data_IF_255919448693
#
_entry.id   IF_255919448693
#
_cell.length_a   1.000
_cell.length_b   1.000
_cell.length_c   1.000
_cell.angle_alpha   90.00
_cell.angle_beta   90.00
_cell.angle_gamma   90.00
#
_symmetry.space_group_name_H-M   'P 1'
#
loop_
_entity.id
_entity.type
_entity.pdbx_description
1 polymer ?
#
# COMPACT_ATOMS: atom_id res chain seq x y z
N UNK A 1 -26.73 10.81 1.98
CA UNK A 1 -25.36 11.33 2.29
C UNK A 1 -24.44 10.14 1.27
N UNK A 2 -23.34 11.52 0.53
CA UNK A 2 -22.24 10.40 -0.36
C UNK A 2 -21.12 9.57 0.50
N UNK A 3 -21.47 8.45 0.15
CA UNK A 3 -20.85 7.10 0.88
C UNK A 3 -18.91 7.31 0.22
N UNK A 4 -19.05 8.90 1.26
CA UNK A 4 -17.54 8.27 1.57
C UNK A 4 -16.38 7.11 1.88
N UNK A 5 -15.63 6.82 1.10
CA UNK A 5 -14.52 5.89 1.20
C UNK A 5 -12.85 6.62 1.68
N UNK A 6 -12.34 5.91 2.40
CA UNK A 6 -10.97 6.19 3.08
C UNK A 6 -10.02 5.62 2.09
N UNK A 7 -9.54 5.74 1.00
CA UNK A 7 -8.51 5.31 0.08
C UNK A 7 -7.24 5.27 0.76
N UNK A 8 -6.82 6.14 1.46
CA UNK A 8 -5.44 6.50 2.02
C UNK A 8 -5.36 5.10 2.59
N UNK A 9 -4.12 4.72 2.72
CA UNK A 9 -3.75 3.03 3.13
C UNK A 9 -3.32 3.31 4.27
N UNK A 10 -2.64 2.45 5.51
CA UNK A 10 -1.87 2.13 6.51
C UNK A 10 -1.09 0.37 5.98
N UNK A 11 -0.06 0.63 6.30
CA UNK A 11 0.44 -0.45 6.11
C UNK A 11 1.37 -1.06 7.13
N UNK A 12 1.83 -2.04 7.49
CA UNK A 12 2.73 -2.54 7.95
C UNK A 12 3.78 -3.71 7.14
N UNK A 13 5.13 -3.95 7.62
CA UNK A 13 6.20 -5.11 7.02
C UNK A 13 6.51 -5.33 8.30
N UNK A 14 6.94 -6.66 8.36
CA UNK A 14 7.39 -7.46 9.63
C UNK A 14 8.16 -8.58 8.78
N UNK A 15 9.70 -8.59 9.53
CA UNK A 15 10.45 -10.10 9.12
C UNK A 15 10.38 -10.10 10.54
N UNK A 16 11.15 -11.70 10.70
CA UNK A 16 11.42 -12.61 11.73
C UNK A 16 12.86 -12.79 11.94
N UNK A 17 13.50 -12.17 13.12
CA UNK A 17 14.70 -13.44 13.49
C UNK A 17 14.81 -15.13 12.43
N UNK A 18 16.32 -14.84 11.79
CA UNK A 18 16.09 -16.41 11.90
C UNK A 18 15.97 -17.47 12.64
N UNK A 19 15.53 -18.61 12.20
CA UNK A 19 15.18 -19.50 13.17
C UNK A 19 13.62 -19.60 13.45
N UNK A 20 13.07 -18.27 13.46
CA UNK A 20 11.43 -18.62 14.12
C UNK A 20 10.72 -19.48 13.25
N UNK A 21 9.36 -19.98 13.82
CA UNK A 21 8.77 -20.94 12.95
C UNK A 21 8.13 -19.98 11.63
N UNK A 22 7.94 -20.57 10.74
CA UNK A 22 7.20 -19.89 9.62
C UNK A 22 6.06 -19.59 9.53
N UNK A 23 5.98 -18.35 9.04
CA UNK A 23 4.74 -17.22 9.05
C UNK A 23 3.61 -18.00 8.19
N UNK A 24 3.99 -18.53 7.26
CA UNK A 24 3.05 -19.24 6.19
C UNK A 24 2.28 -20.82 6.85
N UNK A 25 3.46 -21.43 8.09
CA UNK A 25 2.95 -22.71 9.01
C UNK A 25 1.91 -22.21 9.77
N UNK A 26 1.72 -21.03 10.11
CA UNK A 26 0.60 -20.55 10.83
C UNK A 26 -0.98 -20.84 10.43
N UNK A 27 -0.90 -20.70 8.99
CA UNK A 27 -2.14 -21.11 8.19
C UNK A 27 -3.43 -20.12 8.23
N UNK A 28 -4.14 -20.63 7.85
CA UNK A 28 -5.49 -19.71 7.19
C UNK A 28 -6.11 -18.72 8.58
N UNK A 29 -6.80 -20.20 9.45
CA UNK A 29 -6.93 -19.46 10.50
C UNK A 29 -6.20 -18.48 11.50
N UNK A 30 -5.29 -18.59 11.59
CA UNK A 30 -4.25 -17.36 12.43
C UNK A 30 -4.79 -16.29 11.23
N UNK A 31 -4.27 -16.37 10.46
CA UNK A 31 -4.67 -14.90 9.78
C UNK A 31 -5.69 -14.33 9.61
N UNK A 32 -6.91 -15.18 10.09
CA UNK A 32 -8.47 -14.49 9.70
C UNK A 32 -8.63 -14.19 10.96
N UNK A 33 -8.26 -14.10 11.70
CA UNK A 33 -7.82 -14.06 13.33
C UNK A 33 -6.70 -12.61 13.38
N UNK A 34 -6.08 -12.30 13.17
CA UNK A 34 -5.25 -11.10 12.37
C UNK A 34 -5.99 -10.14 11.83
N UNK A 35 -6.36 -9.96 10.77
CA UNK A 35 -7.18 -9.55 9.32
C UNK A 35 -8.56 -8.97 10.41
N UNK A 36 -9.27 -10.16 11.10
CA UNK A 36 -10.45 -9.30 11.77
C UNK A 36 -10.30 -8.95 12.91
N UNK A 37 -8.71 -8.63 13.63
CA UNK A 37 -8.44 -7.47 14.57
C UNK A 37 -8.20 -6.19 13.49
N UNK A 38 -7.84 -6.35 12.29
CA UNK A 38 -8.11 -4.75 11.80
C UNK A 38 -9.34 -4.45 10.98
N UNK A 39 -10.40 -5.10 11.16
CA UNK A 39 -11.70 -4.73 11.11
C UNK A 39 -11.67 -5.00 9.76
N UNK A 40 -10.98 -6.59 9.28
CA UNK A 40 -11.00 -6.38 7.78
C UNK A 40 -11.71 -8.24 7.67
N UNK A 41 -11.76 -8.54 6.44
CA UNK A 41 -12.27 -9.91 6.26
C UNK A 41 -10.70 -10.51 4.74
N UNK A 42 -10.70 -11.49 5.19
CA UNK A 42 -10.02 -12.02 4.07
C UNK A 42 -11.45 -13.03 2.96
N UNK A 43 -11.06 -12.20 1.78
CA UNK A 43 -12.26 -12.94 0.45
C UNK A 43 -11.34 -13.95 -0.35
N UNK A 44 -10.16 -14.05 -0.48
CA UNK A 44 -9.46 -15.27 -1.41
C UNK A 44 -8.13 -15.59 -0.95
N UNK A 45 -7.75 -16.25 -1.41
CA UNK A 45 -6.77 -16.62 -1.17
C UNK A 45 -5.48 -16.98 -2.71
N UNK A 46 -4.04 -16.75 -2.73
CA UNK A 46 -3.43 -17.51 -3.92
C UNK A 46 -2.63 -17.79 -3.32
N UNK A 47 -1.92 -18.52 -3.76
CA UNK A 47 -0.11 -19.33 -3.32
C UNK A 47 0.61 -20.04 -4.30
N UNK A 48 1.91 -19.56 -4.49
CA UNK A 48 3.05 -20.14 -4.54
C UNK A 48 3.90 -21.26 -3.74
N UNK A 49 5.15 -21.61 -4.06
CA UNK A 49 6.01 -22.27 -3.43
C UNK A 49 6.63 -21.21 -2.34
N UNK A 50 6.55 -19.56 -2.60
CA UNK A 50 7.59 -18.66 -1.94
C UNK A 50 6.44 -18.09 -0.38
N UNK A 51 5.23 -17.66 -1.47
CA UNK A 51 4.33 -16.65 -0.72
C UNK A 51 2.93 -17.56 -0.99
N UNK A 52 2.20 -16.71 -0.07
CA UNK A 52 0.67 -16.36 0.25
C UNK A 52 0.18 -15.33 0.36
N UNK A 53 -0.48 -15.24 -0.55
CA UNK A 53 -1.45 -13.55 -1.01
C UNK A 53 -2.74 -13.58 -0.65
N UNK A 54 -3.10 -13.06 0.47
CA UNK A 54 -4.46 -12.86 1.04
C UNK A 54 -5.49 -11.54 0.20
N UNK A 55 -6.46 -11.67 -0.45
CA UNK A 55 -7.21 -10.62 -0.63
C UNK A 55 -8.07 -10.23 0.40
N UNK A 56 -8.33 -9.13 0.63
CA UNK A 56 -9.07 -8.82 1.95
C UNK A 56 -10.29 -7.68 1.28
N UNK A 57 -11.31 -7.50 2.37
CA UNK A 57 -12.39 -6.80 2.24
C UNK A 57 -12.09 -5.35 1.97
N UNK A 58 -10.51 -4.79 2.82
CA UNK A 58 -10.03 -3.58 2.90
C UNK A 58 -8.76 -3.73 2.66
N UNK A 59 -8.36 -3.77 1.25
CA UNK A 59 -6.86 -4.17 0.65
C UNK A 59 -6.39 -6.01 0.53
N UNK A 60 -5.04 -5.75 1.15
CA UNK A 60 -4.27 -7.18 1.40
C UNK A 60 -3.29 -7.64 2.02
N UNK A 61 -3.24 -8.97 2.27
CA UNK A 61 -1.83 -9.60 2.87
C UNK A 61 -1.24 -10.44 2.23
N UNK A 62 0.44 -10.03 2.41
CA UNK A 62 1.07 -11.23 1.89
C UNK A 62 1.90 -12.04 3.24
N UNK A 63 2.17 -13.00 2.84
CA UNK A 63 2.79 -13.83 3.64
C UNK A 63 4.03 -14.91 2.98
N UNK A 64 5.48 -14.45 3.41
CA UNK A 64 6.07 -15.81 2.81
C UNK A 64 6.76 -16.52 4.44
N UNK A 65 7.80 -17.02 4.47
CA UNK A 65 8.46 -17.87 5.70
C UNK A 65 8.71 -17.10 7.24
N UNK A 66 9.62 -15.81 6.25
CA UNK A 66 9.83 -15.04 7.33
C UNK A 66 9.51 -13.48 7.12
N UNK A 67 8.64 -13.05 6.07
CA UNK A 67 8.59 -11.64 6.13
C UNK A 67 6.80 -11.69 6.15
N UNK A 68 6.22 -10.47 6.25
CA UNK A 68 4.64 -10.24 5.36
C UNK A 68 5.18 -8.64 5.37
N UNK A 69 3.68 -8.64 4.53
CA UNK A 69 3.22 -7.33 4.63
C UNK A 69 1.68 -7.37 4.23
N UNK A 70 0.94 -6.19 5.63
CA UNK A 70 -0.31 -6.11 5.40
C UNK A 70 -0.60 -4.49 5.43
N UNK A 71 -1.42 -4.58 3.97
CA UNK A 71 -1.97 -3.06 3.56
C UNK A 71 -3.44 -2.84 3.97
N UNK A 72 -3.82 -1.88 4.77
CA UNK A 72 -5.10 -2.08 4.85
C UNK A 72 -5.74 0.05 4.24
N UNK A 73 -7.13 -0.29 4.21
CA UNK A 73 -8.04 1.20 3.62
C UNK A 73 -9.03 1.23 4.75
N UNK A 74 -10.01 2.74 3.87
CA UNK A 74 -11.28 2.33 4.81
C UNK A 74 -10.84 3.04 6.16
N UNK A 75 -12.01 2.35 7.28
CA UNK A 75 -11.61 2.30 8.55
C UNK A 75 -11.35 1.73 9.35
N UNK A 76 -9.91 0.75 9.30
CA UNK A 76 -9.63 -0.21 9.52
C UNK A 76 -8.77 0.09 10.64
N UNK A 77 -8.45 -0.73 12.01
CA UNK A 77 -7.09 -0.38 12.84
C UNK A 77 -6.17 -1.33 12.53
N UNK A 78 -5.05 -1.17 12.01
CA UNK A 78 -4.01 -2.06 11.00
C UNK A 78 -3.17 -2.32 12.72
N UNK A 79 -2.79 -1.18 13.79
CA UNK A 79 -2.16 -1.62 14.91
C UNK A 79 -2.66 -2.59 15.74
N UNK A 80 -3.84 -2.49 15.83
CA UNK A 80 -4.84 -3.86 16.60
C UNK A 80 -4.41 -4.96 15.96
N UNK A 81 -4.20 -4.95 14.78
CA UNK A 81 -3.58 -6.16 14.31
C UNK A 81 -2.22 -6.70 14.15
N UNK A 82 -1.48 -5.70 14.31
CA UNK A 82 0.11 -6.05 14.88
C UNK A 82 -0.19 -6.03 15.90
N UNK A 83 -0.25 -5.71 16.82
CA UNK A 83 -0.74 -5.91 18.30
C UNK A 83 -0.46 -7.43 18.58
N UNK A 84 -1.51 -7.72 17.43
CA UNK A 84 -2.04 -9.47 17.95
C UNK A 84 -1.05 -10.51 17.17
N UNK A 85 -0.35 -9.83 15.98
CA UNK A 85 0.56 -10.31 16.02
C UNK A 85 1.55 -10.45 16.34
N UNK A 86 1.95 -9.27 17.46
CA UNK A 86 2.93 -8.89 18.52
C UNK A 86 3.09 -10.19 19.57
N UNK A 87 1.52 -10.64 19.80
CA UNK A 87 1.31 -11.72 21.01
C UNK A 87 1.11 -12.85 20.66
N UNK A 88 1.27 -12.87 19.20
CA UNK A 88 1.58 -14.22 18.81
C UNK A 88 2.57 -14.91 18.32
N UNK A 89 3.55 -13.83 18.20
CA UNK A 89 5.12 -14.20 17.09
C UNK A 89 5.82 -14.14 18.18
N UNK A 90 5.65 -12.63 19.57
CA UNK A 90 6.93 -12.61 19.85
C UNK A 90 7.48 -11.32 19.93
N UNK A 91 7.71 -10.30 20.19
CA UNK A 91 8.10 -8.56 20.25
C UNK A 91 9.50 -9.31 19.81
N UNK A 92 10.33 -9.65 20.48
CA UNK A 92 11.66 -10.47 20.65
C UNK A 92 12.23 -11.08 19.52
N UNK A 93 10.84 -11.80 18.59
CA UNK A 93 11.40 -12.69 17.54
C UNK A 93 11.47 -11.61 16.45
N UNK A 94 10.76 -10.43 16.37
CA UNK A 94 10.96 -9.44 15.21
C UNK A 94 12.34 -8.85 15.18
N UNK A 95 12.46 -9.30 14.17
CA UNK A 95 14.25 -8.60 13.23
C UNK A 95 13.93 -7.26 12.79
N UNK A 96 12.95 -7.07 11.67
CA UNK A 96 11.93 -5.97 11.42
C UNK A 96 10.61 -5.39 11.24
N UNK A 97 10.37 -4.31 11.66
CA UNK A 97 8.47 -3.66 11.46
C UNK A 97 8.86 -2.39 10.94
N UNK A 98 8.55 -2.13 9.84
CA UNK A 98 7.70 -0.80 9.54
C UNK A 98 6.30 -0.61 9.41
N UNK A 99 6.04 0.39 9.96
CA UNK A 99 4.46 0.72 9.52
C UNK A 99 3.92 2.18 9.42
N UNK A 100 3.46 2.08 8.16
CA UNK A 100 3.02 3.32 7.13
C UNK A 100 2.45 3.75 7.51
N UNK A 101 1.46 5.40 7.42
CA UNK A 101 0.01 5.38 7.34
C UNK A 101 -0.01 6.47 6.46
N UNK A 102 -0.36 6.56 5.33
CA UNK A 102 -0.57 8.09 4.26
C UNK A 102 -1.38 8.86 5.33
N UNK A 103 -1.60 10.26 4.99
CA UNK A 103 -2.13 10.82 5.85
C UNK A 103 -3.67 10.77 5.34
N UNK A 104 -4.54 10.91 6.01
CA UNK A 104 -5.82 10.91 5.83
C UNK A 104 -6.79 11.81 4.81
N UNK A 105 -7.70 11.83 4.31
CA UNK A 105 -8.93 12.62 3.15
C UNK A 105 -9.56 13.29 4.36
N UNK A 106 -10.34 11.86 5.02
CA UNK A 106 -11.07 12.40 6.39
C UNK A 106 -10.55 11.53 7.73
N UNK A 107 -9.52 11.86 8.37
CA UNK A 107 -9.39 11.47 9.62
C UNK A 107 -9.76 11.66 10.87
N UNK A 108 -10.87 12.60 10.58
CA UNK A 108 -12.07 12.34 11.46
C UNK A 108 -13.46 10.84 11.92
N UNK A 109 -13.41 11.16 10.51
CA UNK A 109 -13.43 9.31 10.65
C UNK A 109 -12.93 8.02 10.81
N UNK A 110 -11.86 8.24 10.82
CA UNK A 110 -10.68 7.09 11.99
C UNK A 110 -10.77 7.10 13.21
N UNK A 111 -10.48 5.37 13.58
CA UNK A 111 -10.61 5.40 14.82
C UNK A 111 -9.06 5.56 15.24
N UNK A 112 -8.23 6.04 15.13
CA UNK A 112 -7.43 6.54 15.66
C UNK A 112 -6.21 7.57 14.48
N UNK A 113 -5.58 8.27 15.24
CA UNK A 113 -4.66 9.08 14.07
C UNK A 113 -3.06 8.22 14.25
N UNK A 114 -2.23 8.58 13.19
CA UNK A 114 -0.70 8.18 13.54
C UNK A 114 -0.20 8.24 14.90
N UNK A 115 -0.18 9.40 15.80
CA UNK A 115 0.30 9.60 17.00
C UNK A 115 -0.50 8.54 17.93
N UNK A 116 -1.79 8.44 18.08
CA UNK A 116 -2.27 7.70 18.63
C UNK A 116 -1.70 5.92 18.48
N UNK A 117 -1.89 6.11 17.06
CA UNK A 117 -0.81 4.33 16.63
C UNK A 117 0.40 4.41 17.07
N UNK A 118 1.58 5.01 17.17
CA UNK A 118 2.69 5.25 17.78
C UNK A 118 2.61 4.97 19.19
N UNK A 119 2.04 5.89 19.88
CA UNK A 119 1.93 5.56 21.19
C UNK A 119 0.83 4.42 21.74
N UNK A 120 0.43 3.48 21.33
CA UNK A 120 0.18 2.25 21.56
C UNK A 120 1.64 1.12 20.76
N UNK A 121 1.99 1.45 19.65
CA UNK A 121 3.23 0.82 18.80
C UNK A 121 4.67 1.02 20.22
N UNK A 122 4.77 2.12 21.16
CA UNK A 122 5.85 2.38 21.67
C UNK A 122 5.61 1.97 23.17
N UNK A 123 4.53 1.31 23.49
CA UNK A 123 4.53 0.92 24.92
C UNK A 123 4.96 -0.93 24.74
N UNK A 124 5.52 -1.64 23.53
CA UNK A 124 5.59 -2.78 23.02
C UNK A 124 6.46 -2.59 22.64
N UNK A 125 7.25 -2.29 22.01
CA UNK A 125 8.71 -2.18 21.16
C UNK A 125 9.38 -0.82 21.20
N UNK A 126 10.54 -0.51 21.38
CA UNK A 126 10.97 0.63 20.96
C UNK A 126 11.30 1.36 19.86
N UNK A 127 10.87 2.27 19.15
CA UNK A 127 11.24 2.63 17.67
C UNK A 127 10.83 3.91 17.24
N UNK A 128 11.04 4.38 16.02
CA UNK A 128 11.91 6.12 15.80
C UNK A 128 10.47 6.33 14.83
N UNK A 129 9.49 7.29 14.88
CA UNK A 129 8.76 8.04 13.70
C UNK A 129 9.23 9.08 13.58
N UNK A 130 8.48 8.63 11.87
CA UNK A 130 9.34 10.27 11.00
C UNK A 130 7.95 10.29 10.01
N UNK A 131 8.13 11.78 9.90
CA UNK A 131 7.12 11.99 8.15
C UNK A 131 8.12 12.43 7.38
N UNK A 132 7.64 11.93 5.94
CA UNK A 132 8.12 12.10 4.56
C UNK A 132 6.97 12.85 3.97
N UNK A 133 7.23 14.34 4.04
CA UNK A 133 6.30 15.46 3.26
C UNK A 133 5.92 16.63 4.23
N UNK A 134 5.00 17.09 3.91
CA UNK A 134 5.04 18.51 4.60
C UNK A 134 3.14 18.24 5.54
N UNK A 135 3.43 18.58 6.64
CA UNK A 135 2.04 18.40 7.70
C UNK A 135 1.06 18.81 7.46
N UNK A 136 0.82 19.93 6.23
CA UNK A 136 -0.25 20.32 5.96
C UNK A 136 -0.32 20.39 4.64
N UNK A 137 0.19 18.93 3.94
CA UNK A 137 -0.18 18.03 2.33
C UNK A 137 -0.08 16.61 1.89
N UNK A 138 0.26 16.60 1.32
CA UNK A 138 0.90 15.52 1.35
C UNK A 138 2.05 14.86 1.67
N UNK A 139 1.83 13.88 2.70
CA UNK A 139 2.73 12.90 3.61
C UNK A 139 2.20 11.59 4.20
N UNK A 140 3.67 10.80 4.19
CA UNK A 140 3.42 9.82 4.75
C UNK A 140 4.70 9.63 5.86
N UNK A 141 3.48 9.28 7.20
CA UNK A 141 4.03 9.12 8.26
C UNK A 141 4.59 7.46 8.50
N UNK A 142 5.80 7.10 8.75
CA UNK A 142 6.15 6.05 9.61
C UNK A 142 7.02 5.60 10.26
N UNK A 143 6.42 4.70 11.32
CA UNK A 143 7.33 4.12 12.59
C UNK A 143 7.70 2.90 12.08
N UNK A 144 9.25 2.98 12.49
CA UNK A 144 10.01 1.39 12.83
C UNK A 144 10.81 0.79 13.73
N UNK A 145 10.70 -0.35 14.08
CA UNK A 145 11.39 -0.61 15.17
C UNK A 145 12.83 -0.50 14.73
N UNK A 146 13.31 -0.09 16.81
CA UNK A 146 14.81 0.45 16.65
C UNK A 146 15.35 -1.16 16.89
N UNK A 147 15.89 -2.01 16.14
CA UNK A 147 16.92 -2.63 16.26
C UNK A 147 17.72 -3.16 14.87
N UNK A 148 18.91 -3.53 15.21
CA UNK A 148 19.74 -3.77 14.08
C UNK A 148 19.15 -4.27 12.85
N UNK A 149 19.12 -4.21 11.78
CA UNK A 149 18.94 -4.43 10.59
C UNK A 149 19.56 -4.57 9.09
N UNK A 150 19.50 -5.33 8.18
CA UNK A 150 20.38 -5.05 7.13
C UNK A 150 19.64 -5.51 5.97
N UNK A 151 19.02 -4.92 5.22
CA UNK A 151 18.15 -5.50 4.06
C UNK A 151 19.06 -6.32 3.27
N UNK A 152 18.46 -7.22 2.60
CA UNK A 152 19.25 -7.64 0.99
C UNK A 152 19.31 -6.83 0.06
N UNK A 153 20.48 -7.13 -0.94
CA UNK A 153 20.16 -5.88 -1.90
C UNK A 153 19.67 -5.98 -2.86
N UNK A 154 19.01 -6.40 -3.04
CA UNK A 154 17.39 -6.56 -3.65
C UNK A 154 16.23 -6.27 -3.24
N UNK A 155 16.20 -6.16 -1.85
CA UNK A 155 15.21 -5.54 -1.29
C UNK A 155 14.61 -4.31 -1.77
N UNK A 156 13.93 -3.77 -2.78
CA UNK A 156 13.27 -2.77 -3.06
C UNK A 156 12.01 -3.20 -2.61
N UNK A 157 11.41 -1.70 -2.37
CA UNK A 157 9.80 -1.97 -2.42
C UNK A 157 9.56 -0.29 -3.16
N UNK A 158 8.54 -0.64 -3.87
CA UNK A 158 8.23 0.86 -4.95
C UNK A 158 6.23 1.10 -4.71
N UNK A 159 6.26 1.98 -4.02
CA UNK A 159 4.73 2.41 -4.05
C UNK A 159 4.25 3.57 -4.56
N UNK A 160 3.49 3.82 -5.05
CA UNK A 160 2.79 4.87 -6.24
C UNK A 160 0.88 5.21 -5.50
N UNK A 161 0.84 6.38 -4.94
CA UNK A 161 -0.56 6.99 -4.21
C UNK A 161 -0.70 7.73 -5.12
N UNK A 162 -1.65 7.75 -5.45
CA UNK A 162 -2.23 8.57 -6.98
C UNK A 162 -3.59 9.15 -6.17
N UNK A 163 -4.07 10.18 -6.92
CA UNK A 163 -5.22 11.18 -5.83
C UNK A 163 -5.44 11.89 -7.04
N UNK A 164 -7.03 11.80 -7.08
CA UNK A 164 -7.70 12.55 -8.08
C UNK A 164 -7.62 11.62 -9.55
N UNK A 165 -8.33 10.88 -9.00
CA UNK A 165 -8.11 9.55 -10.36
C UNK A 165 -9.18 10.49 -12.01
N UNK A 166 -8.42 10.03 -13.02
CA UNK A 166 -9.04 10.41 -14.19
C UNK A 166 -10.48 9.58 -14.15
N UNK A 167 -11.60 10.65 -14.17
CA UNK A 167 -12.90 10.01 -14.22
C UNK A 167 -13.22 8.72 -15.60
N UNK A 168 -12.53 8.64 -16.62
CA UNK A 168 -12.81 7.99 -17.29
C UNK A 168 -12.13 6.73 -16.69
N UNK A 169 -10.94 6.16 -16.39
CA UNK A 169 -10.10 5.53 -16.23
C UNK A 169 -10.76 5.29 -14.10
N UNK A 170 -11.56 5.17 -13.99
CA UNK A 170 -12.42 5.59 -12.77
C UNK A 170 -13.54 4.36 -13.00
N UNK A 171 -14.19 5.13 -13.95
CA UNK A 171 -15.22 4.45 -14.43
C UNK A 171 -14.85 2.61 -14.86
N UNK A 172 -13.89 2.17 -15.27
CA UNK A 172 -13.33 1.16 -15.46
C UNK A 172 -13.89 -0.05 -14.10
N UNK A 173 -13.48 0.42 -13.08
CA UNK A 173 -13.54 -0.08 -11.65
C UNK A 173 -14.91 0.46 -11.00
N UNK A 174 -16.16 0.71 -12.29
CA UNK A 174 -17.37 0.53 -11.29
C UNK A 174 -18.30 -1.09 -11.55
N UNK A 175 -18.87 -1.63 -11.07
CA UNK A 175 -19.63 -2.66 -11.37
C UNK A 175 -20.52 -2.07 -12.14
N UNK A 176 -21.31 -3.11 -13.32
CA UNK A 176 -22.09 -3.13 -14.27
C UNK A 176 -22.43 -3.86 -14.68
N UNK A 177 -23.61 -3.75 -15.55
CA UNK A 177 -24.09 -5.26 -16.10
C UNK A 177 -22.90 -5.56 -17.05
N UNK A 178 -21.83 -5.32 -17.94
CA UNK A 178 -20.66 -5.03 -18.59
C UNK A 178 -19.45 -4.90 -17.66
N UNK A 179 -19.65 -4.69 -17.02
CA UNK A 179 -17.98 -4.03 -16.21
C UNK A 179 -18.24 -5.11 -14.92
N UNK A 180 -17.52 -6.49 -15.96
CA UNK A 180 -17.33 -7.55 -14.45
C UNK A 180 -15.84 -7.90 -14.87
N UNK A 181 -15.58 -8.56 -13.99
CA UNK A 181 -14.21 -9.21 -13.63
C UNK A 181 -12.94 -9.32 -15.12
N UNK A 182 -14.02 -9.89 -16.14
CA UNK A 182 -13.37 -9.93 -17.38
C UNK A 182 -12.99 -8.92 -18.27
N UNK A 183 -14.14 -8.10 -17.86
CA UNK A 183 -14.01 -6.53 -18.90
C UNK A 183 -12.32 -5.76 -18.10
N UNK A 184 -12.44 -5.54 -16.75
CA UNK A 184 -11.33 -5.12 -16.28
C UNK A 184 -9.63 -5.55 -16.63
N UNK A 185 -10.19 -7.55 -16.61
CA UNK A 185 -8.98 -7.85 -17.23
C UNK A 185 -8.43 -7.27 -18.61
N UNK A 186 -9.43 -7.04 -19.10
CA UNK A 186 -9.13 -6.82 -20.85
C UNK A 186 -8.98 -4.79 -21.38
N UNK A 187 -9.46 -4.68 -20.21
CA UNK A 187 -9.70 -2.84 -20.72
C UNK A 187 -8.69 -1.87 -19.92
N UNK A 188 -8.48 -2.62 -18.60
CA UNK A 188 -8.05 -1.49 -17.45
C UNK A 188 -6.43 -1.61 -17.93
N UNK A 189 -5.69 -3.40 -18.12
CA UNK A 189 -4.30 -3.07 -18.06
C UNK A 189 -3.64 -3.35 -17.19
N UNK A 190 -4.20 -3.48 -15.87
CA UNK A 190 -3.55 -3.46 -14.30
C UNK A 190 -3.14 -4.87 -14.54
N UNK A 191 -3.61 -6.25 -15.18
CA UNK A 191 -3.28 -7.53 -15.18
C UNK A 191 -1.84 -7.73 -15.84
N UNK A 192 -1.75 -6.78 -16.38
CA UNK A 192 -0.66 -7.15 -17.44
C UNK A 192 0.40 -5.96 -17.29
N UNK A 193 1.02 -5.21 -16.21
CA UNK A 193 2.02 -4.39 -15.47
C UNK A 193 3.25 -5.04 -15.15
N UNK A 194 3.01 -6.61 -14.77
CA UNK A 194 3.74 -7.21 -14.80
C UNK A 194 3.95 -9.04 -15.34
N UNK A 195 4.34 -8.89 -16.41
CA UNK A 195 4.45 -10.20 -16.99
C UNK A 195 4.49 -11.48 -16.09
N UNK A 196 3.91 -12.72 -16.05
CA UNK A 196 4.27 -13.80 -15.68
C UNK A 196 3.55 -13.88 -14.42
N UNK A 197 3.17 -12.58 -13.91
CA UNK A 197 2.38 -13.26 -12.12
C UNK A 197 1.27 -13.54 -12.28
N UNK A 198 1.00 -14.63 -11.31
CA UNK A 198 -0.79 -14.82 -10.95
C UNK A 198 -1.75 -14.17 -10.46
N UNK A 199 -2.61 -13.77 -10.81
CA UNK A 199 -3.26 -12.89 -10.12
C UNK A 199 -4.75 -13.28 -9.92
N UNK A 200 -5.22 -12.60 -8.31
CA UNK A 200 -6.13 -12.81 -7.72
C UNK A 200 -6.56 -11.32 -7.73
N UNK A 201 -8.41 -11.16 -7.60
CA UNK A 201 -8.85 -9.98 -7.94
C UNK A 201 -10.11 -9.81 -7.10
N UNK A 202 -10.83 -8.42 -7.15
CA UNK A 202 -11.66 -8.76 -6.89
C UNK A 202 -12.28 -7.42 -7.08
N UNK A 203 -13.78 -7.18 -7.63
CA UNK A 203 -14.43 -6.01 -8.03
C UNK A 203 -15.54 -6.05 -6.99
N UNK A 204 -15.51 -5.08 -6.42
CA UNK A 204 -16.79 -4.67 -4.93
C UNK A 204 -17.70 -3.93 -5.80
N UNK A 205 -18.94 -3.96 -5.18
CA UNK A 205 -20.44 -3.42 -5.77
C UNK A 205 -20.73 -2.14 -4.46
N UNK A 206 -21.11 -1.08 -5.03
CA UNK A 206 -20.85 -1.13 -6.37
C UNK A 206 -19.89 -0.21 -7.11
N UNK A 207 -18.88 -0.45 -6.48
CA UNK A 207 -17.54 0.14 -7.17
C UNK A 207 -16.63 -0.15 -5.83
N UNK A 208 -15.10 -0.21 -6.56
CA UNK A 208 -14.02 -0.58 -5.80
C UNK A 208 -13.47 -1.49 -6.74
N UNK A 209 -11.88 -1.77 -6.63
CA UNK A 209 -11.43 -2.64 -7.04
C UNK A 209 -9.64 -3.45 -6.32
N UNK A 210 -9.35 -4.69 -6.21
CA UNK A 210 -8.59 -4.64 -5.67
C UNK A 210 -7.78 -5.82 -5.96
N UNK A 211 -6.26 -6.15 -6.45
CA UNK A 211 -5.58 -6.77 -7.13
C UNK A 211 -4.59 -7.55 -6.31
N UNK A 212 -4.02 -8.42 -6.39
CA UNK A 212 -2.93 -8.97 -5.55
C UNK A 212 -2.48 -10.16 -6.90
N UNK A 213 -1.13 -9.72 -6.99
CA UNK A 213 -0.39 -10.54 -8.24
C UNK A 213 0.89 -11.20 -7.22
N UNK A 214 1.26 -12.56 -7.45
CA UNK A 214 2.62 -12.86 -7.25
C UNK A 214 3.05 -13.38 -8.47
N UNK A 215 4.89 -13.98 -8.23
CA UNK A 215 5.60 -14.52 -8.69
C UNK A 215 6.86 -15.01 -7.86
N UNK A 216 7.03 -15.95 -7.60
CA UNK A 216 8.33 -16.73 -6.67
C UNK A 216 7.69 -15.49 -5.16
N UNK A 217 8.86 -15.19 -4.71
CA UNK A 217 9.32 -14.25 -3.42
C UNK A 217 8.48 -13.03 -3.58
N UNK A 218 8.09 -12.29 -4.99
CA UNK A 218 7.72 -11.33 -5.52
C UNK A 218 6.09 -10.95 -5.79
N UNK A 219 5.36 -9.48 -5.52
CA UNK A 219 4.34 -9.39 -5.76
C UNK A 219 3.87 -8.11 -6.64
N UNK A 220 3.25 -7.71 -6.57
CA UNK A 220 2.35 -6.69 -6.83
C UNK A 220 0.87 -6.42 -6.30
N UNK A 221 0.45 -5.51 -5.91
CA UNK A 221 -1.11 -5.08 -5.49
C UNK A 221 -1.71 -3.52 -5.89
N UNK A 222 -2.44 -3.78 -6.03
CA UNK A 222 -3.29 -2.18 -6.69
C UNK A 222 -4.71 -2.10 -5.47
N UNK A 223 -5.24 -0.99 -5.18
CA UNK A 223 -6.56 -0.98 -4.76
C UNK A 223 -7.16 0.38 -5.00
N UNK A 224 -8.26 0.29 -5.77
CA UNK A 224 -8.79 1.41 -6.62
C UNK A 224 -10.23 1.90 -5.56
N UNK A 225 -10.08 3.23 -5.29
CA UNK A 225 -11.30 3.80 -4.74
C UNK A 225 -11.53 4.53 -6.01
N UNK A 226 -12.52 4.69 -6.84
CA UNK A 226 -12.96 5.16 -7.64
C UNK A 226 -13.79 6.51 -7.28
N UNK A 227 -14.56 6.61 -6.14
CA UNK A 227 -15.40 7.90 -5.96
C UNK A 227 -15.01 9.32 -5.91
N UNK A 228 -15.95 9.63 -6.82
CA UNK A 228 -15.77 11.12 -7.51
C UNK A 228 -15.06 11.95 -6.10
N UNK A 229 -15.34 12.14 -4.68
CA UNK A 229 -14.68 12.86 -3.81
C UNK A 229 -13.84 11.76 -2.96
N UNK A 230 -12.42 12.22 -2.82
CA UNK A 230 -11.62 11.35 -2.10
C UNK A 230 -10.97 10.03 -3.25
N UNK A 231 -11.21 10.06 -4.50
CA UNK A 231 -10.59 9.07 -5.54
C UNK A 231 -9.34 8.92 -5.29
N UNK A 232 -9.01 7.82 -5.06
CA UNK A 232 -7.71 7.27 -4.99
C UNK A 232 -6.91 5.73 -5.09
N UNK A 233 -5.92 5.77 -5.52
CA UNK A 233 -5.46 3.92 -6.07
C UNK A 233 -4.22 4.45 -5.36
N UNK A 234 -3.58 3.09 -4.84
CA UNK A 234 -2.71 2.52 -5.08
C UNK A 234 -2.10 1.55 -5.36
N UNK A 235 -0.35 1.48 -5.64
CA UNK A 235 0.30 0.95 -6.20
C UNK A 235 1.26 0.43 -5.74
N UNK A 236 2.19 -1.05 -5.05
CA UNK A 236 3.14 -1.52 -4.39
C UNK A 236 3.12 -2.57 -5.47
N UNK A 237 5.01 -2.78 -5.67
CA UNK A 237 5.66 -3.40 -5.65
C UNK A 237 6.95 -4.22 -4.86
N UNK A 238 7.81 -5.10 -5.02
CA UNK A 238 9.04 -5.29 -4.33
C UNK A 238 9.53 -5.82 -5.59
N UNK A 239 8.84 -5.86 -6.80
CA UNK A 239 9.54 -6.32 -8.43
C UNK A 239 10.36 -4.82 -8.80
N UNK A 240 11.66 -4.12 -8.09
CA UNK A 240 11.84 -3.00 -8.96
C UNK A 240 13.21 -3.22 -9.62
N UNK A 241 12.66 -3.74 -10.91
CA UNK A 241 14.19 -4.08 -11.80
C UNK A 241 14.11 -2.61 -12.64
N UNK A 242 15.17 -3.20 -13.64
CA UNK A 242 15.88 -2.10 -14.29
C UNK A 242 14.71 -1.29 -15.42
N UNK A 243 13.57 -1.90 -15.37
CA UNK A 243 12.47 -1.31 -16.12
C UNK A 243 11.01 -0.36 -15.75
N UNK A 244 11.84 -0.61 -13.83
CA UNK A 244 11.06 0.33 -12.68
C UNK A 244 10.07 1.52 -13.32
N UNK A 245 10.94 2.42 -14.02
CA UNK A 245 10.31 3.42 -15.02
C UNK A 245 9.41 3.43 -16.03
N UNK A 246 9.38 2.20 -16.99
CA UNK A 246 8.76 2.32 -17.99
C UNK A 246 6.92 1.22 -16.82
N UNK A 247 7.71 0.80 -15.90
CA UNK A 247 6.21 0.65 -15.08
C UNK A 247 5.80 1.26 -13.97
N UNK A 248 6.65 2.40 -14.05
CA UNK A 248 5.73 3.72 -13.24
C UNK A 248 4.70 4.37 -13.97
N UNK A 249 5.55 4.39 -15.22
CA UNK A 249 4.88 5.21 -16.43
C UNK A 249 3.34 4.64 -16.74
N UNK A 250 3.26 3.08 -17.31
CA UNK A 250 2.89 2.29 -17.52
C UNK A 250 1.29 2.56 -16.53
N UNK A 251 1.79 2.59 -15.30
CA UNK A 251 0.73 2.56 -13.75
C UNK A 251 0.29 3.81 -13.67
N UNK A 252 0.64 5.13 -14.09
CA UNK A 252 0.14 6.13 -14.38
C UNK A 252 -0.73 6.75 -15.53
N UNK A 253 0.11 6.31 -16.67
CA UNK A 253 -0.96 6.07 -17.80
C UNK A 253 -2.25 5.55 -17.78
N UNK A 254 -2.45 4.37 -17.03
CA UNK A 254 -3.64 3.74 -16.50
C UNK A 254 -4.28 4.78 -15.96
N UNK A 255 -3.96 5.61 -15.03
CA UNK A 255 -5.01 6.21 -14.40
C UNK A 255 -5.34 7.18 -14.35
N UNK A 256 -4.02 8.04 -14.56
CA UNK A 256 -3.90 9.08 -15.25
C UNK A 256 -4.22 10.60 -14.44
N UNK A 257 -3.55 10.49 -12.81
CA UNK A 257 -4.06 11.29 -11.56
C UNK A 257 -3.39 12.57 -11.77
N UNK A 258 -4.35 13.25 -10.63
CA UNK A 258 -4.23 14.23 -10.60
C UNK A 258 -2.78 14.98 -9.72
N UNK A 259 -2.61 13.97 -9.05
CA UNK A 259 -1.27 13.97 -8.19
C UNK A 259 -1.16 12.82 -7.75
N UNK A 260 0.80 12.09 -7.52
CA UNK A 260 0.74 10.88 -7.19
C UNK A 260 1.91 11.24 -5.63
N UNK A 261 2.14 10.29 -4.97
CA UNK A 261 3.46 10.83 -4.09
C UNK A 261 4.01 9.09 -4.68
N UNK A 262 5.38 8.96 -4.96
CA UNK A 262 6.02 7.94 -4.88
C UNK A 262 6.74 7.70 -3.68
N UNK A 263 6.68 6.65 -3.38
CA UNK A 263 7.52 6.32 -2.15
C UNK A 263 8.62 4.89 -2.77
N UNK A 264 9.96 5.07 -2.36
CA UNK A 264 10.78 4.11 -2.74
C UNK A 264 11.70 3.66 -1.33
N UNK A 265 11.49 2.24 -0.60
CA UNK A 265 12.01 2.10 0.05
C UNK A 265 13.48 1.25 -0.74
N UNK A 266 14.72 1.35 -0.51
CA UNK A 266 15.98 0.62 -1.04
C UNK A 266 17.04 0.29 -0.16
N UNK A 267 18.26 -0.58 0.25
CA UNK A 267 18.78 -0.58 0.61
C UNK A 267 19.92 0.74 0.91
N UNK A 268 20.55 1.03 1.55
CA UNK A 268 21.53 2.38 1.61
C UNK A 268 22.58 1.88 0.54
N UNK A 269 22.93 1.15 0.40
CA UNK A 269 24.21 0.75 -0.92
C UNK A 269 23.37 0.55 -2.46
N UNK A 270 21.79 0.40 -2.29
CA UNK A 270 21.49 0.38 -3.25
C UNK A 270 21.18 2.08 -4.03
N UNK A 271 21.09 2.34 -4.88
CA UNK A 271 20.67 3.38 -6.13
C UNK A 271 19.74 3.15 -7.02
N UNK A 272 18.45 2.80 -6.80
CA UNK A 272 17.55 3.04 -8.26
C UNK A 272 16.63 4.23 -8.40
N UNK A 273 16.95 4.67 -9.46
CA UNK A 273 16.60 5.98 -9.89
C UNK A 273 14.63 5.57 -10.59
N UNK A 274 14.03 6.18 -10.01
CA UNK A 274 12.92 6.35 -10.56
C UNK A 274 11.96 7.29 -11.03
N UNK A 275 11.83 7.55 -12.47
CA UNK A 275 11.30 8.79 -12.88
C UNK A 275 9.79 9.06 -13.19
N UNK A 276 9.40 10.00 -12.67
CA UNK A 276 8.17 10.29 -12.87
C UNK A 276 8.08 11.38 -14.12
N UNK A 277 6.81 11.20 -14.80
CA UNK A 277 6.54 12.32 -16.04
C UNK A 277 5.93 13.44 -15.77
N UNK A 278 5.50 13.63 -14.18
CA UNK A 278 4.93 14.73 -13.77
C UNK A 278 6.84 15.51 -12.64
N UNK A 279 6.29 16.93 -13.36
CA UNK A 279 6.57 17.97 -12.46
C UNK A 279 6.71 17.50 -10.52
N UNK A 280 7.72 17.55 -9.93
CA UNK A 280 8.01 17.27 -8.73
C UNK A 280 7.86 18.73 -7.48
N UNK A 281 6.87 18.46 -6.78
CA UNK A 281 6.45 19.53 -5.82
C UNK A 281 7.26 19.38 -4.64
N UNK A 282 7.59 18.01 -4.31
CA UNK A 282 8.15 17.96 -2.87
C UNK A 282 8.88 16.69 -3.04
N UNK A 283 10.47 16.97 -2.41
CA UNK A 283 11.13 15.41 -2.09
C UNK A 283 11.65 15.61 -1.46
N UNK A 284 11.68 14.25 -0.11
CA UNK A 284 12.22 13.72 0.93
C UNK A 284 13.69 12.54 0.59
N UNK A 285 14.38 12.59 1.23
CA UNK A 285 15.13 11.47 1.51
C UNK A 285 15.76 11.44 2.72
N UNK A 286 15.74 9.94 3.41
CA UNK A 286 16.19 9.59 4.70
C UNK A 286 17.04 8.40 4.69
N UNK A 287 18.35 8.20 5.30
CA UNK A 287 18.60 7.08 5.72
C UNK A 287 18.43 6.48 6.79
N UNK A 288 17.47 5.51 7.29
CA UNK A 288 16.94 4.93 8.34
C UNK A 288 18.08 4.04 9.11
N UNK A 289 17.85 4.24 10.57
CA UNK A 289 19.05 3.27 11.48
C UNK A 289 19.04 1.85 10.95
N UNK A 290 18.05 1.13 10.37
CA UNK A 290 17.73 -0.12 9.81
C UNK A 290 17.87 -0.29 8.60
N UNK A 291 19.06 0.08 7.96
CA UNK A 291 19.28 -0.42 6.65
C UNK A 291 19.42 0.61 5.34
N UNK A 292 17.95 0.68 5.77
CA UNK A 292 17.45 1.29 4.29
C UNK A 292 17.46 2.71 4.09
N UNK A 293 17.44 3.44 3.21
CA UNK A 293 17.14 4.24 2.69
C UNK A 293 15.38 4.82 2.28
N UNK A 294 14.92 5.55 2.58
CA UNK A 294 13.64 5.89 2.40
C UNK A 294 13.48 7.30 1.10
N UNK A 295 12.95 7.38 0.24
CA UNK A 295 12.75 8.41 -0.81
C UNK A 295 11.10 8.78 -0.38
N UNK A 296 10.59 10.07 -0.91
CA UNK A 296 9.00 10.44 -1.03
C UNK A 296 9.54 11.99 -1.74
N UNK A 297 8.41 11.20 -2.71
CA UNK A 297 8.27 12.23 -3.91
C UNK A 297 7.02 12.59 -4.44
N UNK A 298 6.55 13.97 -4.34
CA UNK A 298 5.16 14.24 -4.73
C UNK A 298 5.38 15.03 -5.82
N UNK A 299 4.39 14.43 -6.38
CA UNK A 299 4.41 15.13 -7.66
C UNK A 299 2.89 15.59 -8.24
N UNK A 300 2.63 16.45 -9.23
CA UNK A 300 1.67 16.92 -9.90
C UNK A 300 1.17 16.86 -11.46
N UNK A 301 -0.06 16.70 -11.76
CA UNK A 301 0.07 17.02 -13.39
C UNK A 301 -0.11 18.34 -13.35
N UNK A 302 0.66 18.78 -14.51
CA UNK A 302 0.13 20.62 -14.45
C UNK A 302 -1.02 20.61 -15.72
N UNK A 303 -2.12 21.47 -14.66
CA UNK A 303 -3.13 22.36 -15.76
C UNK A 303 -3.28 23.67 -16.07
N UNK A 304 -3.42 23.34 -17.16
CA UNK A 304 -3.57 24.47 -18.29
C UNK A 304 -4.80 25.51 -18.54
N UNK A 305 -4.48 26.23 -17.69
CA UNK A 305 -5.13 27.35 -17.70
C UNK A 305 -6.08 27.43 -16.14
N UNK A 306 -7.21 28.46 -16.31
CA UNK A 306 -7.96 28.97 -15.09
C UNK A 306 -8.98 27.51 -15.14
N UNK A 307 -9.31 27.29 -13.99
CA UNK A 307 -10.78 26.54 -14.12
C UNK A 307 -11.94 27.33 -13.40
N UNK A 308 -12.99 27.61 -14.36
CA UNK A 308 -14.21 27.98 -13.81
C UNK A 308 -14.90 27.85 -12.40
N UNK A 309 -15.28 28.22 -11.55
CA UNK A 309 -15.87 28.17 -10.19
C UNK A 309 -17.41 27.06 -11.07
N UNK A 310 -17.81 26.51 -10.11
CA UNK A 310 -18.87 25.12 -10.51
C UNK A 310 -20.15 25.87 -9.09
N UNK A 311 -21.42 25.66 -9.73
CA UNK A 311 -22.61 25.79 -8.94
C UNK A 311 -22.50 24.85 -7.68
N UNK A 312 -22.95 25.08 -6.55
CA UNK A 312 -23.33 24.29 -5.09
C UNK A 312 -24.57 23.71 -5.28
N UNK A 313 -24.98 22.59 -5.68
CA UNK A 313 -26.80 22.77 -5.49
C UNK A 313 -26.49 22.34 -4.24
N UNK A 314 -27.65 23.05 -3.31
CA UNK A 314 -27.60 22.55 -1.77
C UNK A 314 -29.14 21.64 -1.73
#
# INVERSE_FOLDING_TARGET
>A
MPMFFEGPEKKVEIALAPGCPSLRARGRPYWEKVVGKARAKILSRMSNERMDAYLLSESSLFVTDGWLTMITCGRTDLVTAILRMCDGLGVENLQYLIYERKNALFQEYQPTNFFDDVKRLSKRMDGRALRFGDGDDHHVFLFHLERPYRPEPDDLTLEILMHGIDDQAGRTFVAGPLHRKRYIKEESGVWSLLPGFQVDDHLFEPMGYSLNAIRDSRYYTIHVTPQKIGSYVSFETNQVGQDVNKLVARVLGIFKPRSCDVVLFQPQGCRRDVRVPYPAKRAVRQCLSIGYRVSFDHHFRQVRGASKAFPIVL
#
